data_IF_912031684211
#
_entry.id   IF_912031684211
#
_cell.length_a   1.000
_cell.length_b   1.000
_cell.length_c   1.000
_cell.angle_alpha   90.00
_cell.angle_beta   90.00
_cell.angle_gamma   90.00
#
_symmetry.space_group_name_H-M   'P 1'
#
loop_
_entity.id
_entity.type
_entity.pdbx_description
1 polymer ?
#
# COMPACT_ATOMS: atom_id res chain seq x y z
N UNK A 1 -45.37 -55.35 41.97
CA UNK A 1 -45.97 -54.97 40.74
C UNK A 1 -46.93 -53.62 41.02
N UNK A 2 -46.35 -52.23 40.63
CA UNK A 2 -47.15 -51.31 40.39
C UNK A 2 -46.25 -50.06 39.49
N UNK A 3 -46.63 -49.94 38.29
CA UNK A 3 -46.31 -48.63 37.93
C UNK A 3 -45.20 -47.93 37.79
N UNK A 4 -44.58 -47.52 36.53
CA UNK A 4 -43.82 -46.63 36.39
C UNK A 4 -44.42 -44.96 36.38
N UNK A 5 -43.65 -43.93 35.51
CA UNK A 5 -44.29 -43.00 35.09
C UNK A 5 -43.54 -42.85 33.56
N UNK A 6 -44.05 -42.31 32.92
CA UNK A 6 -43.87 -42.24 31.42
C UNK A 6 -42.30 -41.50 30.89
N UNK A 7 -41.42 -42.13 29.92
CA UNK A 7 -40.48 -41.56 29.44
C UNK A 7 -40.94 -42.23 27.74
N UNK A 8 -40.99 -40.87 26.69
CA UNK A 8 -40.22 -40.25 25.72
C UNK A 8 -40.93 -39.02 25.08
N UNK A 9 -40.63 -38.11 24.02
CA UNK A 9 -39.53 -38.22 23.78
C UNK A 9 -38.92 -36.49 23.11
N UNK A 10 -37.48 -36.82 23.01
CA UNK A 10 -36.56 -35.48 22.36
C UNK A 10 -37.07 -34.35 21.85
N UNK A 11 -36.53 -32.97 22.30
CA UNK A 11 -35.58 -32.13 20.72
C UNK A 11 -34.49 -31.82 21.54
N UNK A 12 -33.09 -31.99 20.21
CA UNK A 12 -31.64 -31.24 20.59
C UNK A 12 -31.50 -30.21 21.12
N UNK A 13 -30.36 -29.82 22.27
CA UNK A 13 -29.24 -30.19 22.32
C UNK A 13 -28.45 -28.86 21.56
N UNK A 14 -27.89 -28.19 22.52
CA UNK A 14 -26.89 -27.78 22.95
C UNK A 14 -26.76 -26.90 24.65
N UNK A 15 -25.49 -27.90 24.80
CA UNK A 15 -24.98 -27.35 26.37
C UNK A 15 -23.47 -26.58 25.85
N UNK A 16 -23.11 -25.44 26.82
CA UNK A 16 -21.81 -24.98 27.10
C UNK A 16 -21.18 -25.64 27.61
N UNK A 17 -19.83 -25.45 27.17
CA UNK A 17 -18.73 -25.86 27.76
C UNK A 17 -17.67 -24.68 28.13
N UNK A 18 -17.66 -24.53 29.78
CA UNK A 18 -16.81 -23.82 30.74
C UNK A 18 -15.77 -24.25 30.73
N UNK A 19 -14.36 -23.58 30.19
CA UNK A 19 -13.23 -23.55 30.64
C UNK A 19 -12.28 -22.24 31.32
N UNK A 20 -11.92 -22.31 33.08
CA UNK A 20 -11.10 -21.39 33.09
C UNK A 20 -9.64 -21.75 32.67
N UNK A 21 -9.39 -20.07 32.76
CA UNK A 21 -7.81 -19.55 32.35
C UNK A 21 -6.30 -19.95 32.28
N UNK A 22 -5.49 -19.90 31.01
CA UNK A 22 -4.33 -19.75 31.85
C UNK A 22 -4.31 -18.41 31.07
N UNK A 23 -3.28 -17.48 31.93
CA UNK A 23 -2.90 -16.48 31.54
C UNK A 23 -1.98 -16.12 30.23
N UNK A 24 -2.10 -14.98 30.05
CA UNK A 24 -0.92 -14.47 28.82
C UNK A 24 -0.55 -15.18 27.28
N UNK A 25 -1.59 -14.67 25.96
CA UNK A 25 -1.34 -14.49 25.08
C UNK A 25 -1.33 -13.55 24.63
N UNK A 26 -0.86 -12.76 24.39
CA UNK A 26 -1.08 -10.94 23.73
C UNK A 26 -1.58 -11.38 22.15
N UNK A 27 -2.36 -10.79 21.85
CA UNK A 27 -2.65 -10.63 20.20
C UNK A 27 -1.53 -10.66 19.43
N UNK A 28 -1.47 -11.42 18.44
CA UNK A 28 -0.18 -11.32 17.59
C UNK A 28 -0.54 -10.00 16.45
N UNK A 29 0.89 -9.25 16.96
CA UNK A 29 1.13 -8.48 16.16
C UNK A 29 0.66 -8.05 14.49
N UNK A 30 -0.02 -7.41 14.05
CA UNK A 30 -0.53 -7.35 12.78
C UNK A 30 0.70 -6.48 12.46
N UNK A 31 1.21 -7.75 11.46
CA UNK A 31 2.57 -7.39 10.62
C UNK A 31 2.04 -6.75 9.27
N UNK A 32 2.72 -5.79 8.27
CA UNK A 32 2.32 -5.44 6.94
C UNK A 32 3.77 -5.20 7.11
N UNK A 33 3.80 -5.18 5.31
CA UNK A 33 4.74 -5.55 4.53
C UNK A 33 5.00 -4.79 3.15
N UNK A 34 5.54 -3.62 3.51
CA UNK A 34 5.84 -2.32 2.66
C UNK A 34 7.25 -2.88 1.86
N UNK A 35 7.02 -3.22 0.26
CA UNK A 35 7.75 -2.74 -0.77
C UNK A 35 8.02 -1.83 -1.55
N UNK A 36 9.26 -0.79 -0.99
CA UNK A 36 9.10 0.29 -1.86
C UNK A 36 10.22 -0.29 -3.42
N UNK A 37 10.23 0.43 -4.22
CA UNK A 37 11.24 -0.41 -5.32
C UNK A 37 11.72 0.97 -6.52
N UNK A 38 12.73 1.18 -6.41
CA UNK A 38 13.43 2.75 -7.47
C UNK A 38 14.14 1.90 -8.45
N UNK A 39 14.08 2.28 -9.61
CA UNK A 39 14.96 2.88 -11.02
C UNK A 39 16.21 3.45 -10.70
N UNK A 40 17.45 2.67 -11.15
CA UNK A 40 18.63 3.46 -11.40
C UNK A 40 18.56 4.53 -12.33
N UNK A 41 19.18 5.37 -12.50
CA UNK A 41 18.93 7.09 -13.48
C UNK A 41 18.95 7.04 -14.16
N UNK A 42 20.16 6.20 -14.92
CA UNK A 42 20.35 6.31 -16.13
C UNK A 42 19.91 4.60 -16.70
N UNK A 43 19.01 4.23 -16.40
CA UNK A 43 18.22 2.84 -17.11
C UNK A 43 16.92 3.20 -17.69
N UNK A 44 16.80 3.30 -18.80
CA UNK A 44 15.51 3.76 -20.02
C UNK A 44 14.74 2.60 -19.67
N UNK A 45 13.44 2.81 -19.39
CA UNK A 45 12.31 2.18 -19.37
C UNK A 45 12.41 1.03 -20.51
N UNK A 46 12.20 0.01 -20.36
CA UNK A 46 11.66 -1.35 -21.53
C UNK A 46 10.96 -0.97 -22.54
N UNK A 47 11.33 -0.60 -23.83
CA UNK A 47 10.83 0.18 -25.16
C UNK A 47 9.10 -0.47 -25.08
N UNK A 48 8.39 1.23 -25.38
CA UNK A 48 7.12 1.28 -25.42
C UNK A 48 6.97 0.74 -26.85
N UNK A 49 5.85 -0.44 -27.18
CA UNK A 49 5.61 -0.72 -28.26
C UNK A 49 4.39 0.14 -28.70
N UNK A 50 4.69 1.37 -29.63
CA UNK A 50 3.81 2.22 -29.77
C UNK A 50 4.76 3.06 -30.41
N UNK A 51 4.86 3.91 -31.53
CA UNK A 51 5.60 4.91 -32.38
C UNK A 51 4.76 5.78 -31.94
N UNK A 52 5.82 7.12 -31.70
CA UNK A 52 5.28 7.95 -31.77
C UNK A 52 6.82 9.46 -31.87
N UNK A 53 7.32 10.00 -32.67
CA UNK A 53 8.27 10.35 -33.05
C UNK A 53 8.55 11.62 -32.09
N UNK A 54 9.81 11.72 -31.15
CA UNK A 54 10.28 13.33 -30.77
C UNK A 54 11.90 13.14 -30.82
N UNK A 55 11.74 13.80 -30.83
CA UNK A 55 13.75 13.55 -30.84
C UNK A 55 14.47 14.19 -29.15
N UNK A 56 14.73 13.89 -28.51
CA UNK A 56 15.89 14.60 -27.49
C UNK A 56 17.44 14.47 -27.62
N UNK A 57 18.04 16.17 -27.70
CA UNK A 57 19.39 15.90 -27.91
C UNK A 57 20.27 15.33 -26.98
N UNK A 58 21.72 15.37 -27.42
CA UNK A 58 22.53 14.90 -26.66
C UNK A 58 23.14 16.04 -25.45
N UNK A 59 24.04 14.96 -24.53
CA UNK A 59 25.45 15.82 -23.90
C UNK A 59 24.61 16.73 -22.74
N UNK A 60 25.42 16.73 -21.71
CA UNK A 60 25.86 17.43 -20.17
C UNK A 60 26.01 18.54 -20.23
N UNK A 61 25.31 18.86 -19.29
CA UNK A 61 25.70 20.18 -18.24
C UNK A 61 25.76 19.82 -16.97
N UNK A 62 26.44 19.13 -16.13
CA UNK A 62 26.54 19.70 -14.92
C UNK A 62 26.01 21.13 -14.29
N UNK A 63 25.15 21.41 -12.98
CA UNK A 63 24.75 22.17 -12.59
C UNK A 63 24.77 22.26 -10.98
N UNK A 64 25.93 22.58 -10.31
CA UNK A 64 25.36 22.64 -9.03
C UNK A 64 24.51 23.57 -8.36
N UNK A 65 23.95 23.37 -6.91
CA UNK A 65 23.42 23.87 -6.16
C UNK A 65 21.87 24.78 -6.04
N UNK A 66 20.99 23.41 -5.74
CA UNK A 66 19.89 23.33 -4.57
C UNK A 66 19.63 22.40 -3.91
N UNK A 67 19.65 22.42 -2.46
CA UNK A 67 19.65 21.52 -1.82
C UNK A 67 18.24 20.51 -2.36
N UNK A 68 18.64 19.34 -2.55
CA UNK A 68 18.26 18.02 -3.22
C UNK A 68 17.20 18.11 -2.71
N UNK A 69 16.13 17.60 -3.01
CA UNK A 69 14.81 16.95 -2.72
C UNK A 69 15.40 15.23 -2.47
N UNK A 70 15.63 14.80 -0.70
CA UNK A 70 15.67 13.88 -0.42
C UNK A 70 14.32 12.54 -0.70
N UNK A 71 14.50 10.99 -0.91
CA UNK A 71 13.92 10.21 -0.59
C UNK A 71 12.54 10.61 0.29
N UNK A 72 11.65 10.28 -0.48
CA UNK A 72 10.58 10.16 1.27
C UNK A 72 9.71 8.70 1.25
N UNK A 73 9.66 8.29 2.48
CA UNK A 73 9.06 6.57 2.93
C UNK A 73 8.44 7.54 4.00
N UNK A 74 6.76 7.58 3.63
CA UNK A 74 5.81 8.03 4.65
C UNK A 74 5.12 6.79 4.78
N UNK A 75 4.40 6.88 6.57
CA UNK A 75 3.20 6.09 6.73
C UNK A 75 2.37 6.50 7.62
N UNK A 76 1.09 6.57 7.08
CA UNK A 76 0.08 6.95 8.02
C UNK A 76 -0.96 5.31 8.28
N UNK A 77 -1.40 5.49 9.59
CA UNK A 77 -2.07 4.61 10.83
C UNK A 77 -4.10 4.71 10.32
N UNK A 78 -4.00 5.04 9.07
CA UNK A 78 -5.65 5.09 8.82
C UNK A 78 -6.58 4.26 9.36
N UNK A 79 -5.94 2.87 9.69
CA UNK A 79 -6.88 1.73 10.65
C UNK A 79 -7.18 2.59 12.24
N UNK A 80 -5.89 3.08 12.57
CA UNK A 80 -6.20 3.26 13.94
C UNK A 80 -6.25 5.23 14.31
N UNK A 81 -6.87 5.18 12.86
CA UNK A 81 -7.57 6.66 13.26
C UNK A 81 -8.99 6.94 12.82
N UNK A 82 -9.72 7.03 14.43
CA UNK A 82 -11.02 7.42 13.96
C UNK A 82 -11.07 8.99 14.58
N UNK A 83 -11.49 9.60 12.88
CA UNK A 83 -11.56 11.28 13.13
C UNK A 83 -12.96 11.30 13.77
N UNK A 84 -12.51 12.43 14.91
CA UNK A 84 -14.33 13.29 14.83
C UNK A 84 -14.57 14.52 13.65
N UNK A 85 -16.08 14.97 13.83
CA UNK A 85 -16.46 15.60 12.77
C UNK A 85 -15.64 16.44 12.05
N UNK A 86 -14.61 17.40 13.01
CA UNK A 86 -13.93 18.21 12.87
C UNK A 86 -12.80 18.09 11.92
N UNK A 87 -12.03 17.13 12.22
CA UNK A 87 -10.85 16.28 11.27
C UNK A 87 -11.21 15.50 10.11
N UNK A 88 -12.37 15.15 10.44
CA UNK A 88 -12.89 14.87 8.98
C UNK A 88 -13.38 15.80 7.63
N UNK A 89 -13.89 16.43 8.42
CA UNK A 89 -14.61 17.83 7.50
C UNK A 89 -13.25 18.67 7.18
N UNK A 90 -12.53 19.01 7.86
CA UNK A 90 -11.14 19.59 7.60
C UNK A 90 -10.22 18.84 6.47
N UNK A 91 -10.25 17.37 6.56
CA UNK A 91 -9.41 16.69 5.89
C UNK A 91 -10.43 16.74 4.26
N UNK A 92 -11.42 16.82 4.63
CA UNK A 92 -12.57 16.76 2.79
C UNK A 92 -12.12 18.31 2.30
N UNK A 93 -11.99 18.96 2.75
CA UNK A 93 -11.73 20.53 2.63
C UNK A 93 -10.73 20.58 1.74
N UNK A 94 -9.13 19.86 2.53
CA UNK A 94 -7.89 19.86 2.28
C UNK A 94 -7.59 19.14 0.71
N UNK A 95 -8.59 18.34 0.10
CA UNK A 95 -8.38 17.28 -1.11
C UNK A 95 -9.46 18.21 -2.13
N UNK A 96 -8.88 17.73 -3.74
CA UNK A 96 -9.46 18.10 -4.73
C UNK A 96 -10.70 17.73 -4.67
N UNK A 97 -12.04 18.72 -4.86
CA UNK A 97 -13.56 18.46 -5.27
C UNK A 97 -13.73 17.36 -5.52
N UNK A 98 -13.27 16.48 -6.72
CA UNK A 98 -13.13 15.34 -7.50
C UNK A 98 -12.63 13.80 -6.42
N UNK A 99 -11.62 14.38 -5.51
CA UNK A 99 -11.37 13.49 -5.07
C UNK A 99 -12.30 13.15 -3.88
N UNK A 100 -12.68 14.58 -3.32
CA UNK A 100 -13.97 13.68 -1.99
C UNK A 100 -14.88 13.89 -2.84
N UNK A 101 -15.45 13.53 -3.77
CA UNK A 101 -16.37 12.95 -4.47
C UNK A 101 -15.66 11.85 -4.30
N UNK A 102 -14.82 11.43 -4.98
CA UNK A 102 -14.72 9.79 -5.10
C UNK A 102 -14.26 9.17 -3.88
N UNK A 103 -13.77 9.87 -2.72
CA UNK A 103 -14.16 8.88 -1.37
C UNK A 103 -15.42 9.03 -0.94
N UNK A 104 -16.06 10.27 -0.92
CA UNK A 104 -17.98 9.95 -1.16
C UNK A 104 -18.48 8.60 -1.30
N UNK A 105 -18.31 7.92 -2.26
CA UNK A 105 -18.47 6.83 -2.91
C UNK A 105 -17.93 5.48 -1.91
N UNK A 106 -16.97 5.78 -1.70
CA UNK A 106 -16.69 4.44 -0.90
C UNK A 106 -17.53 3.88 0.28
N UNK A 107 -18.24 2.65 0.12
CA UNK A 107 -18.69 1.78 0.64
C UNK A 107 -18.82 1.82 2.43
N UNK A 108 -17.28 1.19 2.89
CA UNK A 108 -17.07 1.04 3.81
C UNK A 108 -15.89 2.44 4.50
N UNK A 109 -16.10 2.91 5.55
CA UNK A 109 -15.53 3.88 6.34
C UNK A 109 -14.24 3.95 6.34
N UNK A 110 -13.52 2.41 6.42
CA UNK A 110 -12.23 2.28 6.10
C UNK A 110 -11.46 2.44 5.06
N UNK A 111 -12.06 2.13 3.78
CA UNK A 111 -11.94 2.38 2.55
C UNK A 111 -11.66 4.09 2.17
N UNK A 112 -12.86 4.44 2.63
CA UNK A 112 -12.88 6.20 2.97
C UNK A 112 -11.51 7.02 3.46
N UNK A 113 -11.30 6.33 5.09
CA UNK A 113 -10.15 6.65 5.80
C UNK A 113 -8.83 6.63 5.12
N UNK A 114 -8.34 5.31 4.40
CA UNK A 114 -7.27 5.07 3.64
C UNK A 114 -7.06 6.08 2.36
N UNK A 115 -8.24 6.07 1.75
CA UNK A 115 -8.00 6.94 0.50
C UNK A 115 -8.16 8.53 0.49
N UNK A 116 -8.39 9.12 1.92
CA UNK A 116 -8.39 10.49 2.05
C UNK A 116 -7.18 10.44 2.62
N UNK A 117 -6.42 9.54 3.74
CA UNK A 117 -4.88 9.94 4.07
C UNK A 117 -4.24 9.65 2.71
N UNK A 118 -4.31 9.09 1.78
CA UNK A 118 -3.62 8.65 0.74
C UNK A 118 -3.23 10.19 -0.04
N UNK A 119 -4.45 10.93 -0.07
CA UNK A 119 -4.58 12.44 -0.75
C UNK A 119 -3.64 13.21 0.58
N UNK A 120 -3.76 13.72 1.57
CA UNK A 120 -3.56 14.29 2.39
C UNK A 120 -2.02 13.99 2.24
N UNK A 121 -1.50 12.65 2.31
CA UNK A 121 0.05 12.23 2.11
C UNK A 121 0.71 12.71 0.57
N UNK A 122 0.22 12.21 -0.51
CA UNK A 122 0.10 13.34 -1.42
C UNK A 122 0.25 15.04 -1.93
N UNK A 123 -0.50 14.95 -1.36
CA UNK A 123 -0.98 16.89 -1.06
C UNK A 123 0.64 17.16 -0.23
N UNK A 124 0.58 16.56 1.31
CA UNK A 124 1.90 17.28 1.93
C UNK A 124 3.49 17.26 1.38
N UNK A 125 3.51 15.39 0.59
CA UNK A 125 4.82 15.25 -0.25
C UNK A 125 5.34 16.83 -0.97
N UNK A 126 4.15 17.33 -1.88
CA UNK A 126 4.31 18.35 -2.63
C UNK A 126 4.14 19.99 -2.32
N UNK A 127 4.13 19.90 -1.38
CA UNK A 127 3.57 21.27 -0.82
C UNK A 127 4.85 21.38 0.25
N UNK A 128 5.48 20.46 0.64
CA UNK A 128 6.45 20.75 1.48
C UNK A 128 8.04 20.41 0.96
N UNK A 129 7.77 19.36 -0.40
CA UNK A 129 9.11 19.06 -1.08
C UNK A 129 8.92 19.53 -2.27
N UNK A 130 8.25 20.28 -2.62
CA UNK A 130 8.21 20.99 -4.05
C UNK A 130 8.06 22.33 -3.83
N UNK A 131 7.91 22.96 -2.88
CA UNK A 131 7.43 24.13 -2.19
C UNK A 131 6.63 24.70 -3.05
N UNK A 132 5.26 23.59 -3.73
CA UNK A 132 4.14 24.64 -4.24
C UNK A 132 3.05 24.83 -2.80
N UNK A 133 2.68 25.47 -2.94
CA UNK A 133 1.40 25.78 -2.06
C UNK A 133 0.21 25.18 -1.88
N UNK A 134 -0.29 24.92 -0.82
CA UNK A 134 -1.31 24.07 -1.13
C UNK A 134 -2.38 23.66 -1.77
N UNK A 135 -3.12 25.18 -2.01
CA UNK A 135 -3.59 25.41 -2.70
C UNK A 135 -3.83 25.73 -4.19
N UNK A 136 -2.54 25.47 -5.31
CA UNK A 136 -2.33 25.73 -6.26
C UNK A 136 -1.41 24.07 -6.73
N UNK A 137 -1.64 22.88 -5.75
CA UNK A 137 -1.53 21.71 -6.18
C UNK A 137 -2.37 21.38 -7.22
N UNK A 138 -2.04 20.73 -8.19
CA UNK A 138 -2.70 19.89 -9.54
C UNK A 138 -2.20 18.52 -9.55
N UNK A 139 -3.01 17.47 -8.60
CA UNK A 139 -2.89 16.05 -8.99
C UNK A 139 -3.95 15.54 -10.34
N UNK A 140 -3.38 15.08 -11.36
CA UNK A 140 -4.27 14.39 -12.08
C UNK A 140 -4.14 12.73 -11.88
N UNK A 141 -4.85 11.79 -12.80
CA UNK A 141 -4.88 10.92 -13.07
C UNK A 141 -4.31 10.78 -14.53
N UNK A 142 -3.01 9.80 -14.50
CA UNK A 142 -2.92 8.38 -16.01
C UNK A 142 -4.35 8.24 -16.34
N UNK A 143 -4.39 7.65 -17.72
CA UNK A 143 -5.85 6.66 -18.80
C UNK A 143 -5.75 5.45 -17.93
N UNK A 144 -4.66 5.02 -16.82
CA UNK A 144 -4.83 3.55 -15.86
C UNK A 144 -4.91 4.27 -14.74
N UNK A 145 -5.43 5.39 -14.23
CA UNK A 145 -5.97 5.99 -12.78
C UNK A 145 -4.61 6.11 -12.03
N UNK A 146 -3.06 5.71 -12.61
CA UNK A 146 -2.45 6.16 -11.81
C UNK A 146 -1.80 7.65 -11.26
N UNK A 147 -2.31 8.37 -9.82
CA UNK A 147 -1.78 9.68 -9.78
C UNK A 147 -0.54 10.03 -9.99
N UNK A 148 -0.82 11.69 -10.61
CA UNK A 148 0.63 12.14 -10.78
C UNK A 148 0.43 13.76 -10.65
N UNK A 149 1.36 14.57 -10.56
CA UNK A 149 1.81 15.63 -10.45
C UNK A 149 1.41 16.43 -12.05
N UNK A 150 0.67 17.81 -12.10
CA UNK A 150 0.42 18.67 -13.31
C UNK A 150 0.97 19.55 -13.20
N UNK A 151 1.23 20.77 -12.09
CA UNK A 151 2.18 21.14 -12.03
C UNK A 151 3.67 21.19 -13.01
N UNK A 152 3.83 22.30 -13.85
CA UNK A 152 5.23 22.09 -14.47
C UNK A 152 6.61 22.55 -13.37
N UNK A 153 6.92 21.31 -13.02
CA UNK A 153 8.13 21.24 -12.04
C UNK A 153 9.15 20.86 -13.14
N UNK A 154 9.03 20.55 -14.19
CA UNK A 154 9.89 19.88 -15.16
C UNK A 154 11.38 20.48 -15.03
N UNK A 155 11.32 22.30 -15.14
CA UNK A 155 12.21 22.65 -14.89
C UNK A 155 13.49 22.74 -13.69
N UNK A 156 12.99 22.21 -12.46
CA UNK A 156 13.72 22.07 -11.37
C UNK A 156 13.36 20.93 -10.83
N UNK A 157 12.72 19.63 -11.10
CA UNK A 157 12.33 18.26 -10.75
C UNK A 157 12.06 17.48 -11.98
N UNK A 158 12.80 17.27 -12.76
CA UNK A 158 12.88 16.53 -14.25
C UNK A 158 11.83 15.70 -13.74
N UNK A 159 12.38 14.73 -13.06
CA UNK A 159 12.18 13.02 -12.66
C UNK A 159 11.05 12.59 -11.33
N UNK A 160 11.23 13.64 -10.63
CA UNK A 160 10.21 13.78 -9.52
C UNK A 160 9.27 12.78 -9.98
N UNK A 161 9.11 12.03 -9.15
CA UNK A 161 7.77 10.79 -8.82
C UNK A 161 7.72 10.55 -7.50
N UNK A 162 6.17 10.21 -7.66
CA UNK A 162 5.63 9.01 -6.49
C UNK A 162 4.74 8.47 -6.04
N UNK A 163 4.43 7.42 -5.29
CA UNK A 163 3.96 6.20 -5.23
C UNK A 163 2.62 6.19 -4.07
N UNK A 164 2.13 5.62 -3.72
CA UNK A 164 0.94 5.23 -3.02
C UNK A 164 0.35 3.96 -2.56
N UNK A 165 0.77 3.13 -1.34
CA UNK A 165 -0.61 2.15 -1.69
C UNK A 165 -1.16 2.18 -0.08
N UNK A 166 -2.42 1.36 0.06
CA UNK A 166 -2.87 1.37 1.39
C UNK A 166 -3.72 -0.28 0.99
N UNK A 167 -3.41 -1.03 2.70
CA UNK A 167 -3.73 -2.20 2.78
C UNK A 167 -3.73 -2.62 4.30
N UNK A 168 -4.99 -3.04 4.45
CA UNK A 168 -5.62 -2.79 5.83
C UNK A 168 -5.35 -1.88 6.82
N UNK A 169 -4.44 -1.65 7.97
CA UNK A 169 -4.31 -0.41 8.57
C UNK A 169 -3.76 0.81 8.18
N UNK A 170 -2.66 0.74 7.04
CA UNK A 170 -2.22 1.75 6.58
C UNK A 170 -2.11 2.09 5.70
N UNK A 171 -1.77 3.22 5.11
CA UNK A 171 -1.60 4.13 3.99
C UNK A 171 -0.39 4.45 3.89
N UNK A 172 0.77 4.26 2.88
CA UNK A 172 2.14 4.15 2.19
C UNK A 172 2.26 5.11 1.40
N UNK A 173 3.57 6.01 1.42
CA UNK A 173 3.80 6.87 0.46
C UNK A 173 5.33 6.81 0.13
N UNK A 174 5.83 6.45 -0.99
CA UNK A 174 7.08 6.74 -1.30
C UNK A 174 7.76 7.83 -2.45
N UNK A 175 8.45 8.54 -2.57
CA UNK A 175 8.72 9.69 -3.63
C UNK A 175 10.28 9.63 -3.57
N UNK A 176 10.51 9.83 -5.33
CA UNK A 176 11.70 9.96 -5.36
C UNK A 176 12.30 11.08 -6.09
N UNK A 177 13.39 11.61 -6.19
CA UNK A 177 13.47 13.26 -7.08
C UNK A 177 13.95 13.05 -8.76
N UNK A 178 14.84 11.20 -8.77
CA UNK A 178 15.29 11.59 -9.89
C UNK A 178 14.62 9.95 -10.10
N UNK A 179 14.62 8.91 -9.29
CA UNK A 179 14.43 7.32 -9.47
C UNK A 179 12.89 6.93 -10.18
N UNK A 180 12.48 6.04 -10.39
CA UNK A 180 11.03 6.08 -10.69
C UNK A 180 10.74 5.11 -9.45
N UNK A 181 9.86 5.80 -9.23
CA UNK A 181 9.21 4.49 -7.61
C UNK A 181 7.87 3.67 -7.92
N UNK A 182 7.38 2.67 -7.23
CA UNK A 182 6.69 2.13 -6.94
C UNK A 182 6.70 1.81 -5.47
N UNK A 183 5.28 1.50 -4.40
CA UNK A 183 5.20 1.27 -3.30
C UNK A 183 3.84 0.10 -3.01
N UNK A 184 4.35 -0.55 -2.52
CA UNK A 184 2.69 -1.45 -2.23
C UNK A 184 3.40 -2.18 -1.02
N UNK A 185 2.56 -2.30 -0.33
CA UNK A 185 1.81 -2.38 1.03
C UNK A 185 0.95 -3.72 0.93
N UNK A 186 1.28 -5.40 1.42
CA UNK A 186 0.44 -5.76 1.97
C UNK A 186 0.30 -6.66 3.40
N UNK A 187 -1.03 -6.93 4.14
CA UNK A 187 -1.15 -7.61 5.48
C UNK A 187 -1.39 -9.20 4.86
N UNK A 188 -0.26 -9.93 5.73
CA UNK A 188 -0.45 -11.37 5.72
C UNK A 188 -1.79 -11.65 6.49
N UNK A 189 -2.55 -12.04 5.66
CA UNK A 189 -3.96 -12.56 6.37
C UNK A 189 -4.74 -13.80 5.98
N UNK A 190 -4.83 -14.43 6.77
CA UNK A 190 -5.65 -15.94 6.22
C UNK A 190 -6.72 -15.43 5.43
N UNK A 191 -6.88 -16.72 4.44
CA UNK A 191 -8.12 -16.92 2.98
C UNK A 191 -8.92 -16.47 4.06
N UNK A 192 -10.13 -15.52 3.18
CA UNK A 192 -11.51 -15.23 3.72
C UNK A 192 -12.52 -16.59 3.60
N UNK A 193 -12.32 -17.64 2.85
CA UNK A 193 -12.63 -18.35 2.79
C UNK A 193 -11.71 -19.61 2.36
N UNK A 194 -11.86 -21.02 2.63
CA UNK A 194 -11.29 -22.10 1.94
C UNK A 194 -9.76 -22.07 3.24
N UNK A 195 -9.07 -23.17 2.50
CA UNK A 195 -7.80 -23.27 3.22
C UNK A 195 -6.44 -22.50 2.54
N UNK A 196 -5.47 -22.26 2.66
CA UNK A 196 -4.47 -22.06 1.97
C UNK A 196 -3.77 -23.11 1.41
N UNK A 197 -3.80 -24.06 1.18
CA UNK A 197 -3.62 -24.39 -0.20
C UNK A 197 -4.82 -24.41 -1.42
N UNK A 198 -5.94 -24.46 -1.03
CA UNK A 198 -6.83 -23.75 -2.04
C UNK A 198 -6.76 -22.37 -2.43
N UNK A 199 -6.18 -21.33 -1.51
CA UNK A 199 -6.02 -19.98 -1.79
C UNK A 199 -4.80 -20.10 -3.22
N UNK A 200 -3.78 -21.00 -2.78
CA UNK A 200 -2.72 -21.19 -3.86
C UNK A 200 -3.03 -21.97 -4.91
N UNK A 201 -3.87 -22.93 -4.86
CA UNK A 201 -4.09 -22.98 -6.23
C UNK A 201 -4.67 -22.70 -7.07
N UNK A 202 -5.56 -21.52 -6.58
CA UNK A 202 -6.62 -20.33 -7.27
C UNK A 202 -5.54 -19.12 -7.96
N UNK A 203 -4.50 -19.00 -6.68
CA UNK A 203 -3.51 -17.89 -7.58
C UNK A 203 -2.08 -18.58 -7.92
N UNK A 204 -2.19 -19.87 -8.98
CA UNK A 204 -1.19 -20.45 -8.93
C UNK A 204 -0.94 -19.51 -10.19
N UNK A 205 -1.32 -19.24 -11.19
CA UNK A 205 -1.35 -18.65 -12.41
C UNK A 205 -0.79 -17.08 -12.16
N UNK A 206 -0.88 -16.49 -10.81
CA UNK A 206 0.05 -15.31 -10.58
C UNK A 206 1.66 -15.20 -10.71
N UNK A 207 2.53 -16.58 -10.28
CA UNK A 207 3.71 -16.50 -10.05
C UNK A 207 4.04 -17.47 -10.83
N UNK A 208 5.56 -17.59 -10.63
CA UNK A 208 6.55 -18.80 -12.03
C UNK A 208 6.36 -19.90 -10.81
N UNK A 209 6.97 -21.09 -11.30
CA UNK A 209 7.61 -21.87 -10.97
C UNK A 209 8.52 -21.63 -10.13
N UNK A 210 9.74 -21.28 -9.78
CA UNK A 210 10.69 -20.70 -8.90
C UNK A 210 10.11 -19.68 -7.62
N UNK A 211 9.31 -19.01 -7.86
CA UNK A 211 8.17 -18.16 -7.07
C UNK A 211 7.97 -18.82 -5.81
N UNK A 212 6.75 -20.10 -6.73
CA UNK A 212 6.32 -20.97 -5.78
C UNK A 212 7.29 -22.51 -5.75
N UNK A 213 8.14 -22.44 -5.91
CA UNK A 213 9.32 -22.86 -5.44
C UNK A 213 10.04 -22.69 -3.38
N UNK A 214 10.15 -21.24 -3.92
CA UNK A 214 10.70 -20.18 -2.81
C UNK A 214 9.16 -20.11 -1.83
N UNK A 215 7.85 -19.53 -2.41
CA UNK A 215 6.57 -19.51 -1.46
C UNK A 215 6.54 -20.82 -0.39
N UNK A 216 6.56 -22.48 -1.33
CA UNK A 216 6.30 -23.26 -0.45
C UNK A 216 7.80 -23.93 -0.18
N UNK A 217 8.66 -23.66 0.08
CA UNK A 217 10.15 -24.06 0.47
C UNK A 217 9.60 -24.22 2.52
N UNK A 218 8.61 -23.45 2.95
CA UNK A 218 8.75 -23.02 4.58
C UNK A 218 7.67 -24.24 4.66
N UNK A 219 8.19 -25.00 6.52
CA UNK A 219 7.11 -25.75 6.45
C UNK A 219 5.99 -25.71 6.96
N UNK A 220 5.69 -24.52 7.50
CA UNK A 220 4.54 -24.20 8.10
C UNK A 220 4.04 -23.52 7.14
N UNK A 221 2.42 -23.45 6.99
CA UNK A 221 1.51 -22.73 5.81
C UNK A 221 1.33 -21.05 6.00
N UNK A 222 1.95 -20.71 7.18
CA UNK A 222 1.33 -19.45 7.63
C UNK A 222 2.86 -18.73 7.23
N UNK A 223 4.38 -19.01 7.39
CA UNK A 223 5.26 -18.82 6.49
C UNK A 223 4.98 -18.73 5.07
N UNK A 224 4.45 -19.54 4.69
CA UNK A 224 4.14 -19.99 2.80
C UNK A 224 3.47 -18.82 2.46
N UNK A 225 2.35 -18.51 3.17
CA UNK A 225 1.32 -17.46 3.31
C UNK A 225 2.00 -16.16 3.22
N UNK A 226 2.77 -16.19 4.52
CA UNK A 226 3.56 -14.32 4.35
C UNK A 226 4.89 -14.22 3.36
N UNK A 227 5.62 -15.48 2.78
CA UNK A 227 6.23 -15.41 1.67
C UNK A 227 5.56 -14.99 0.22
N UNK A 228 4.79 -15.64 0.15
CA UNK A 228 3.24 -15.52 -1.09
C UNK A 228 2.95 -13.74 -0.96
N UNK A 229 2.51 -13.18 0.35
CA UNK A 229 1.86 -11.92 -0.13
C UNK A 229 3.45 -11.03 0.21
N UNK A 230 4.56 -11.48 0.25
CA UNK A 230 5.83 -10.86 0.17
C UNK A 230 5.98 -10.45 -1.36
N UNK A 231 6.21 -11.81 -2.10
CA UNK A 231 6.22 -11.98 -3.65
C UNK A 231 5.03 -10.78 -4.02
N UNK A 232 3.90 -10.40 -3.68
CA UNK A 232 2.77 -10.42 -4.33
C UNK A 232 3.28 -8.97 -4.23
N UNK A 233 3.32 -8.04 -2.86
CA UNK A 233 3.74 -6.85 -2.72
C UNK A 233 4.93 -6.41 -3.56
N UNK A 234 5.75 -7.18 -4.04
CA UNK A 234 7.37 -7.15 -4.99
C UNK A 234 6.53 -7.09 -6.30
N UNK A 235 5.70 -7.76 -6.96
CA UNK A 235 5.08 -7.69 -8.34
C UNK A 235 4.46 -6.87 -8.28
N UNK A 236 3.35 -6.06 -7.19
CA UNK A 236 2.60 -4.87 -7.71
C UNK A 236 3.31 -3.46 -7.33
N UNK A 237 4.57 -3.40 -6.72
CA UNK A 237 5.35 -2.50 -6.61
C UNK A 237 6.22 -2.39 -7.65
N UNK A 238 6.33 -3.31 -8.67
CA UNK A 238 6.89 -2.69 -9.57
C UNK A 238 5.74 -2.18 -10.67
N UNK A 239 4.51 -2.62 -10.88
CA UNK A 239 3.85 -2.81 -11.71
C UNK A 239 3.29 -1.48 -11.73
N UNK A 240 3.01 -0.85 -10.55
CA UNK A 240 2.50 0.80 -9.85
C UNK A 240 3.92 1.24 -10.28
N UNK A 241 5.45 0.95 -10.25
CA UNK A 241 6.22 1.87 -10.78
C UNK A 241 5.92 2.50 -12.23
N UNK A 242 6.00 1.09 -12.80
CA UNK A 242 5.72 1.52 -14.36
C UNK A 242 4.02 1.85 -15.35
N UNK A 243 3.17 1.92 -14.07
CA UNK A 243 2.08 2.52 -14.18
C UNK A 243 1.23 1.51 -15.19
N UNK A 244 1.46 0.25 -15.39
CA UNK A 244 0.64 -0.29 -16.82
C UNK A 244 -0.98 -0.93 -15.86
N UNK A 245 -0.87 -1.16 -14.87
CA UNK A 245 -2.27 -1.35 -14.30
C UNK A 245 -2.88 -3.01 -14.41
N UNK A 246 -4.03 -3.38 -14.30
CA UNK A 246 -4.33 -4.42 -13.88
C UNK A 246 -3.98 -6.03 -15.49
N UNK A 247 -3.98 -5.04 -16.63
CA UNK A 247 -3.60 -6.21 -17.72
C UNK A 247 -2.12 -6.74 -18.41
N UNK A 248 -1.15 -6.71 -16.92
CA UNK A 248 0.38 -7.09 -17.22
C UNK A 248 -0.07 -8.69 -16.82
N UNK A 249 0.76 -9.24 -17.35
CA UNK A 249 0.90 -10.68 -16.88
C UNK A 249 2.06 -11.08 -15.86
N UNK A 250 1.55 -11.07 -14.79
CA UNK A 250 2.22 -11.29 -13.55
C UNK A 250 3.45 -12.63 -13.73
N UNK A 251 3.29 -13.47 -14.59
CA UNK A 251 4.37 -14.53 -14.81
C UNK A 251 5.44 -13.90 -15.81
N UNK A 252 5.38 -12.94 -16.19
CA UNK A 252 6.97 -12.29 -17.10
C UNK A 252 7.70 -11.65 -16.13
N UNK A 253 7.09 -11.68 -14.68
CA UNK A 253 8.32 -11.36 -13.51
C UNK A 253 8.53 -12.75 -12.74
N UNK A 254 9.95 -12.67 -12.26
CA UNK A 254 10.16 -14.02 -11.76
C UNK A 254 11.46 -12.59 -10.50
N UNK A 255 10.42 -13.22 -9.06
CA UNK A 255 11.33 -12.40 -8.17
C UNK A 255 12.33 -13.56 -7.46
N UNK A 256 13.55 -13.19 -7.38
CA UNK A 256 14.51 -13.94 -6.54
C UNK A 256 14.71 -13.48 -5.22
N UNK A 257 14.07 -13.98 -4.46
CA UNK A 257 14.13 -13.15 -2.78
C UNK A 257 15.04 -13.63 -2.32
N UNK A 258 15.68 -12.23 -1.87
CA UNK A 258 16.65 -12.48 -0.51
C UNK A 258 16.56 -11.47 0.78
N UNK A 259 16.87 -11.55 2.05
CA UNK A 259 17.09 -12.59 2.47
C UNK A 259 15.51 -13.35 2.77
N UNK A 260 15.46 -15.21 2.92
CA UNK A 260 13.76 -15.64 2.75
C UNK A 260 13.34 -15.06 4.04
N UNK A 261 14.03 -14.83 5.18
CA UNK A 261 13.56 -14.01 6.37
C UNK A 261 13.86 -12.79 6.73
N UNK A 262 12.78 -11.84 6.44
CA UNK A 262 13.17 -10.40 7.43
C UNK A 262 12.55 -10.26 8.48
N UNK A 263 13.37 -9.85 9.09
CA UNK A 263 13.17 -9.49 10.39
C UNK A 263 12.72 -8.08 10.53
N UNK A 264 11.65 -7.37 11.77
CA UNK A 264 10.97 -6.70 11.91
C UNK A 264 11.98 -5.20 11.69
N UNK A 265 11.41 -4.23 11.45
CA UNK A 265 12.27 -3.38 10.95
C UNK A 265 13.68 -2.35 10.50
N UNK A 266 13.96 -4.64 9.78
CA UNK A 266 15.28 -3.89 8.94
C UNK A 266 14.50 -3.79 7.50
N UNK A 267 15.52 -2.94 6.53
CA UNK A 267 15.19 -3.02 5.25
C UNK A 267 16.38 -3.88 4.86
N UNK A 268 16.04 -4.77 3.40
CA UNK A 268 16.65 -5.83 2.73
C UNK A 268 16.45 -4.80 1.28
N UNK A 269 17.78 -5.48 0.55
CA UNK A 269 17.89 -4.93 -0.42
C UNK A 269 18.32 -5.67 -1.84
N UNK A 270 18.65 -6.96 -1.02
CA UNK A 270 19.09 -8.16 -2.26
C UNK A 270 18.14 -9.07 -2.59
N UNK A 271 16.82 -8.42 -2.71
CA UNK A 271 15.66 -9.26 -3.78
C UNK A 271 16.01 -8.67 -5.07
N UNK A 272 16.25 -9.69 -5.98
CA UNK A 272 16.07 -9.34 -7.15
C UNK A 272 15.24 -9.60 -8.34
N UNK A 273 15.03 -9.62 -9.57
CA UNK A 273 14.06 -9.53 -10.35
C UNK A 273 14.56 -9.79 -12.14
N UNK A 274 13.79 -11.03 -13.04
CA UNK A 274 13.77 -11.17 -14.25
C UNK A 274 13.01 -10.66 -14.40
N UNK A 275 12.72 -10.25 -16.11
CA UNK A 275 11.30 -9.85 -16.51
C UNK A 275 11.91 -10.91 -18.04
N UNK A 276 10.94 -11.60 -18.08
CA UNK A 276 10.52 -12.76 -19.55
C UNK A 276 11.82 -13.69 -19.29
N UNK A 277 12.28 -13.56 -18.42
CA UNK A 277 13.77 -14.36 -17.76
C UNK A 277 15.66 -14.01 -18.33
N UNK A 278 15.38 -12.87 -18.52
CA UNK A 278 16.64 -11.31 -18.32
C UNK A 278 16.00 -10.87 -17.23
N UNK A 279 17.63 -10.86 -16.42
CA UNK A 279 17.76 -10.21 -15.05
C UNK A 279 17.76 -8.61 -15.60
N UNK A 280 17.01 -7.94 -14.44
CA UNK A 280 17.05 -6.37 -14.30
C UNK A 280 17.52 -5.65 -13.52
N UNK A 281 19.18 -5.46 -14.07
CA UNK A 281 20.02 -4.88 -13.00
C UNK A 281 19.25 -3.16 -13.09
N UNK A 282 18.63 -2.55 -13.66
CA UNK A 282 17.98 -1.53 -13.45
C UNK A 282 17.37 -0.74 -12.03
N UNK A 283 16.77 -1.72 -11.31
CA UNK A 283 15.90 -1.96 -10.20
C UNK A 283 16.41 -2.25 -9.08
N UNK A 284 16.15 -1.78 -7.76
CA UNK A 284 16.41 -2.03 -6.87
C UNK A 284 15.26 -1.90 -5.32
N UNK A 285 15.19 -3.48 -5.15
CA UNK A 285 13.74 -3.22 -4.02
C UNK A 285 13.88 -3.31 -2.53
N UNK A 286 13.47 -2.59 -1.68
CA UNK A 286 14.20 -2.64 -0.38
C UNK A 286 12.39 -3.01 0.25
N UNK A 287 12.61 -4.02 0.48
CA UNK A 287 11.95 -5.38 1.43
C UNK A 287 11.94 -4.79 2.71
N UNK A 288 10.66 -4.47 3.11
CA UNK A 288 10.67 -4.27 5.26
C UNK A 288 9.43 -5.06 5.70
N UNK A 289 9.71 -5.92 6.67
CA UNK A 289 8.75 -6.67 7.36
C UNK A 289 8.50 -5.29 8.63
N UNK A 290 7.16 -4.89 8.91
CA UNK A 290 7.29 -4.37 9.97
C UNK A 290 5.62 -4.69 11.14
N UNK A 291 6.15 -4.40 12.00
CA UNK A 291 5.40 -4.59 13.14
C UNK A 291 4.64 -3.02 13.03
N UNK A 292 3.94 -2.55 12.67
CA UNK A 292 3.79 -0.75 12.58
C UNK A 292 3.18 -0.60 14.11
N UNK A 293 2.82 -1.55 14.88
CA UNK A 293 2.96 -1.13 16.38
C UNK A 293 4.03 -0.13 17.08
N UNK A 294 5.08 -0.54 16.50
CA UNK A 294 6.54 -0.20 16.87
C UNK A 294 7.28 0.79 15.76
N UNK A 295 6.89 1.97 15.95
CA UNK A 295 7.26 2.74 15.12
C UNK A 295 8.76 3.08 15.07
N UNK A 296 9.51 2.85 16.40
CA UNK A 296 10.34 3.76 16.47
C UNK A 296 11.81 2.99 15.89
N UNK A 297 11.39 2.07 14.92
CA UNK A 297 12.58 0.91 14.34
C UNK A 297 12.27 1.28 12.97
N UNK A 298 11.16 2.23 12.28
CA UNK A 298 11.00 2.19 10.82
C UNK A 298 11.94 3.10 10.18
N UNK A 299 12.04 2.67 9.03
CA UNK A 299 12.18 3.60 8.10
C UNK A 299 11.42 4.91 7.34
N UNK A 300 10.10 3.89 7.50
CA UNK A 300 9.11 4.98 7.65
C UNK A 300 8.97 6.43 8.57
N UNK A 301 9.04 7.49 8.00
CA UNK A 301 8.31 8.36 9.14
C UNK A 301 6.89 8.11 9.32
N UNK A 302 6.43 7.77 10.29
CA UNK A 302 5.15 7.56 10.98
C UNK A 302 4.41 8.60 11.00
N UNK A 303 3.48 9.74 9.90
CA UNK A 303 2.55 10.64 10.07
C UNK A 303 1.16 10.93 11.20
N UNK A 304 1.15 11.36 12.03
CA UNK A 304 0.08 11.83 12.83
C UNK A 304 -1.09 12.89 11.37
N UNK A 305 -2.23 12.67 11.62
CA UNK A 305 -3.11 13.53 11.10
C UNK A 305 -2.72 15.12 11.07
N UNK A 306 -2.19 15.21 12.71
CA UNK A 306 -1.73 17.18 12.02
C UNK A 306 -0.85 16.77 11.26
N UNK A 307 0.16 16.30 11.62
CA UNK A 307 0.92 15.90 10.87
C UNK A 307 0.60 16.21 8.98
N UNK A 308 -0.38 15.43 8.45
CA UNK A 308 -0.93 15.29 7.12
C UNK A 308 -1.62 17.02 6.89
N UNK A 309 -2.45 17.54 7.66
CA UNK A 309 -2.67 19.11 7.30
C UNK A 309 -1.53 19.74 8.11
N UNK A 310 -1.13 19.80 8.62
CA UNK A 310 0.10 20.99 8.70
C UNK A 310 0.21 22.04 8.19
N UNK A 311 0.77 22.01 6.71
CA UNK A 311 0.63 22.67 5.56
C UNK A 311 -0.42 23.10 4.80
N UNK A 312 -1.43 22.53 5.27
CA UNK A 312 -2.97 22.60 4.60
C UNK A 312 -4.02 23.68 4.44
N UNK A 313 -4.40 23.72 3.45
CA UNK A 313 -5.23 25.12 3.10
C UNK A 313 -6.47 24.58 2.70
N UNK A 314 -7.90 25.04 3.47
CA UNK A 314 -8.87 24.35 2.81
C UNK A 314 -9.45 24.90 1.48
N UNK A 315 -9.84 23.87 0.74
CA UNK A 315 -9.99 23.71 -0.90
C UNK A 315 -11.56 24.82 -1.10
N UNK A 316 -12.38 23.74 -0.29
CA UNK A 316 -13.72 24.41 -0.63
C UNK A 316 -14.20 24.44 1.02
N UNK A 317 -15.69 25.32 0.77
CA UNK A 317 -16.56 25.38 1.88
C UNK A 317 -16.92 23.90 2.82
N UNK A 318 -16.77 24.04 3.76
CA UNK A 318 -17.15 22.93 4.82
C UNK A 318 -18.79 22.23 4.74
N UNK A 319 -18.96 21.13 4.46
CA UNK A 319 -20.01 20.48 4.04
C UNK A 319 -20.25 19.21 5.12
N UNK A 320 -21.35 19.37 6.22
CA UNK A 320 -21.75 18.91 7.21
C UNK A 320 -22.38 17.80 6.69
N UNK A 321 -23.26 17.69 5.41
CA UNK A 321 -23.19 16.46 4.82
C UNK A 321 -22.48 15.18 4.67
N UNK A 322 -21.06 15.67 4.67
CA UNK A 322 -19.98 14.87 4.38
C UNK A 322 -19.77 13.96 5.80
N UNK A 323 -19.46 14.27 6.90
CA UNK A 323 -19.37 13.53 7.97
C UNK A 323 -20.75 12.72 8.33
N UNK A 324 -22.10 13.16 8.02
CA UNK A 324 -23.20 12.37 8.29
C UNK A 324 -22.88 10.82 7.15
N UNK A 325 -22.82 11.19 5.63
CA UNK A 325 -22.34 10.41 5.17
C UNK A 325 -21.14 9.21 5.57
N UNK A 326 -20.12 10.02 5.73
CA UNK A 326 -18.95 8.88 6.71
C UNK A 326 -19.63 8.23 7.94
N UNK A 327 -20.43 8.59 8.57
CA UNK A 327 -20.88 7.81 9.91
C UNK A 327 -21.94 6.70 9.30
N UNK A 328 -22.74 7.03 8.09
CA UNK A 328 -23.56 5.93 7.76
C UNK A 328 -23.03 4.88 7.33
N UNK A 329 -21.51 4.99 6.70
CA UNK A 329 -20.64 3.71 6.49
C UNK A 329 -20.30 2.84 7.28
N UNK A 330 -20.76 1.52 7.03
CA UNK A 330 -20.39 0.49 7.83
C UNK A 330 -18.60 0.35 7.88
N UNK A 331 -17.95 -0.31 9.12
CA UNK A 331 -16.32 -0.80 9.52
C UNK A 331 -15.86 -1.65 8.51
N UNK A 332 -16.79 -3.12 8.77
CA UNK A 332 -16.03 -4.14 7.80
C UNK A 332 -18.00 -4.54 6.88
N UNK A 333 -17.40 -5.71 5.90
CA UNK A 333 -18.55 -6.33 5.31
C UNK A 333 -19.36 -7.26 6.75
N UNK A 334 -20.71 -7.11 6.53
CA UNK A 334 -22.11 -7.75 7.28
C UNK A 334 -21.12 -9.31 7.34
#
# INVERSE_FOLDING_TARGET
MTQAPDVAPSPCRARPCVMTQAPDVAPSPCRARPCVMTQAPDVAPPPRTGRFPTVFPTASRESAGIGGMESVRWAFPCGAWGPGAAQWLLAARCVQPEEKERIGRCVFARDAKAAMAGRLLMRKLIAEKLNIPWNDILLQRTSKGKPVLANDVVGTHPNFNFNISHQGDYAVLAAEPQRQVGIDIMKTNLPGRGSISEFFRIMNRQFTVKEWMSIKAFDDEWNQLDMFYRHWALKESFIKAIGIGIGFKLQRIEFNVSPLHLEVGKVYSDTTMCLDGEEEEGWTFEALSQDLSEPAQSQFTFLTFNDLVAPSIPLTLEDPAYWEDFCSKQEVPA
#
